data_IF_689995110928
#
_entry.id   IF_689995110928
#
_cell.length_a   1.000
_cell.length_b   1.000
_cell.length_c   1.000
_cell.angle_alpha   90.00
_cell.angle_beta   90.00
_cell.angle_gamma   90.00
#
_symmetry.space_group_name_H-M   'P 1'
#
loop_
_entity.id
_entity.type
_entity.pdbx_description
1 polymer ?
#
# COMPACT_ATOMS: atom_id res chain seq x y z
N UNK A 1 -30.58 6.96 30.44
CA UNK A 1 -30.31 6.52 29.11
C UNK A 1 -28.97 6.99 28.82
N UNK A 2 -27.74 6.39 29.22
CA UNK A 2 -26.26 6.22 29.09
C UNK A 2 -26.01 6.47 27.91
N UNK A 3 -25.09 6.85 26.85
CA UNK A 3 -24.85 7.68 25.84
C UNK A 3 -23.15 6.59 26.11
N UNK A 4 -22.89 5.41 25.31
CA UNK A 4 -21.65 5.44 25.07
C UNK A 4 -21.09 5.78 24.15
N UNK A 5 -19.31 5.88 24.92
CA UNK A 5 -19.13 6.92 23.80
C UNK A 5 -18.00 6.08 22.39
N UNK A 6 -18.70 6.73 21.40
CA UNK A 6 -17.63 6.04 20.20
C UNK A 6 -16.44 5.85 20.43
N UNK A 7 -16.27 4.78 19.98
CA UNK A 7 -14.78 4.40 19.95
C UNK A 7 -13.70 5.01 19.17
N UNK A 8 -12.50 5.64 18.97
CA UNK A 8 -11.65 6.03 18.04
C UNK A 8 -11.15 4.49 17.44
N UNK A 9 -11.46 4.35 16.60
CA UNK A 9 -11.02 3.41 15.64
C UNK A 9 -10.09 4.62 14.76
N UNK A 10 -8.52 4.23 13.77
CA UNK A 10 -8.00 4.53 13.33
C UNK A 10 -8.82 5.49 12.13
N UNK A 11 -10.05 5.90 12.01
CA UNK A 11 -11.05 6.06 11.22
C UNK A 11 -11.03 7.82 11.20
N UNK A 12 -9.88 8.63 10.20
CA UNK A 12 -10.35 10.02 9.69
C UNK A 12 -11.30 10.28 9.15
N UNK A 13 -12.67 10.78 9.57
CA UNK A 13 -13.39 10.97 8.94
C UNK A 13 -13.32 12.66 8.60
N UNK A 14 -13.41 13.33 7.47
CA UNK A 14 -13.05 14.44 7.47
C UNK A 14 -14.43 15.14 7.19
N UNK A 15 -14.73 16.07 7.77
CA UNK A 15 -16.15 16.87 7.36
C UNK A 15 -15.83 17.92 6.92
N UNK A 16 -16.15 18.27 5.34
CA UNK A 16 -16.03 19.38 4.10
C UNK A 16 -17.08 19.99 4.24
N UNK A 17 -17.64 21.21 4.81
CA UNK A 17 -18.15 22.29 4.70
C UNK A 17 -18.02 22.70 3.07
N UNK A 18 -19.34 22.68 2.43
CA UNK A 18 -19.72 23.25 1.09
C UNK A 18 -20.19 24.53 1.53
N UNK A 19 -19.20 25.86 0.68
CA UNK A 19 -19.47 26.97 1.01
C UNK A 19 -20.20 26.85 -0.63
N UNK A 20 -21.30 27.24 -0.65
CA UNK A 20 -22.06 27.70 -1.42
C UNK A 20 -21.89 28.84 -2.09
N UNK A 21 -21.24 29.62 -3.50
CA UNK A 21 -21.22 31.19 -4.02
C UNK A 21 -22.23 31.47 -4.90
N UNK A 22 -22.79 32.14 -5.10
CA UNK A 22 -24.34 31.97 -5.99
C UNK A 22 -23.70 32.89 -7.15
N UNK A 23 -24.28 31.63 -8.50
CA UNK A 23 -23.58 32.09 -9.90
C UNK A 23 -24.45 33.05 -10.57
N UNK A 24 -23.84 34.08 -11.72
CA UNK A 24 -24.48 35.14 -12.49
C UNK A 24 -24.27 34.37 -13.44
N UNK A 25 -25.70 34.19 -14.21
CA UNK A 25 -25.80 33.78 -15.43
C UNK A 25 -25.80 35.01 -16.54
N UNK A 26 -24.60 34.64 -17.41
CA UNK A 26 -24.47 35.49 -18.28
C UNK A 26 -25.39 34.71 -19.68
N UNK A 27 -25.68 35.30 -20.79
CA UNK A 27 -25.89 34.12 -21.75
C UNK A 27 -24.50 33.95 -23.00
N UNK A 28 -24.50 32.80 -22.70
CA UNK A 28 -23.40 31.94 -23.96
C UNK A 28 -23.89 32.73 -25.31
N UNK A 29 -23.68 32.73 -25.85
CA UNK A 29 -23.03 32.50 -27.30
C UNK A 29 -22.66 30.86 -27.61
N UNK A 30 -23.45 30.70 -28.19
CA UNK A 30 -23.20 28.77 -28.83
C UNK A 30 -21.66 29.11 -29.64
N UNK A 31 -20.80 28.27 -29.35
CA UNK A 31 -19.35 28.10 -29.96
C UNK A 31 -19.44 26.74 -30.36
N UNK A 32 -19.02 26.07 -31.38
CA UNK A 32 -19.10 25.12 -32.08
C UNK A 32 -18.90 24.08 -31.27
N UNK A 33 -19.38 22.82 -31.33
CA UNK A 33 -19.34 21.53 -30.81
C UNK A 33 -18.44 20.46 -30.63
N UNK A 34 -17.58 20.89 -31.66
CA UNK A 34 -16.22 20.16 -32.73
C UNK A 34 -15.42 20.32 -32.29
N UNK A 35 -15.13 21.78 -31.06
CA UNK A 35 -14.08 21.89 -30.37
C UNK A 35 -13.21 20.65 -29.10
N UNK A 36 -14.17 20.49 -28.55
CA UNK A 36 -14.12 19.36 -27.44
C UNK A 36 -13.76 17.87 -27.30
N UNK A 37 -14.27 17.46 -28.80
CA UNK A 37 -14.80 15.94 -29.30
C UNK A 37 -12.72 15.99 -29.54
N UNK A 38 -12.43 16.89 -30.06
CA UNK A 38 -11.10 17.06 -31.09
C UNK A 38 -10.04 17.07 -30.16
N UNK A 39 -10.61 17.37 -29.06
CA UNK A 39 -9.24 17.00 -27.58
C UNK A 39 -9.37 16.14 -27.11
N UNK A 40 -10.48 15.21 -26.72
CA UNK A 40 -9.96 14.01 -26.10
C UNK A 40 -9.70 13.08 -27.04
N UNK A 41 -10.31 13.18 -28.24
CA UNK A 41 -9.59 12.44 -29.04
C UNK A 41 -8.16 12.22 -29.28
N UNK A 42 -7.37 13.34 -28.54
CA UNK A 42 -6.32 13.12 -29.04
C UNK A 42 -5.58 12.45 -28.06
N UNK A 43 -6.21 13.12 -27.00
CA UNK A 43 -5.68 12.72 -25.70
C UNK A 43 -5.86 10.79 -25.76
N UNK A 44 -7.04 10.28 -26.42
CA UNK A 44 -7.40 9.13 -26.19
C UNK A 44 -6.11 8.33 -27.36
N UNK A 45 -5.87 9.29 -28.52
CA UNK A 45 -5.05 8.71 -29.42
C UNK A 45 -3.78 8.79 -29.02
N UNK A 46 -2.96 9.71 -28.50
CA UNK A 46 -1.86 10.18 -27.00
C UNK A 46 -1.53 8.58 -26.75
N UNK A 47 -2.21 8.37 -25.92
CA UNK A 47 -2.45 6.80 -24.90
C UNK A 47 -1.97 5.84 -25.93
N UNK A 48 -2.93 5.56 -26.52
CA UNK A 48 -3.06 4.18 -27.05
C UNK A 48 -1.82 3.78 -28.17
N UNK A 49 -1.38 5.02 -28.07
CA UNK A 49 0.31 4.74 -29.25
C UNK A 49 1.51 4.36 -28.07
N UNK A 50 0.88 4.56 -26.80
CA UNK A 50 1.97 4.00 -25.61
C UNK A 50 1.48 2.96 -25.01
N UNK A 51 0.32 2.27 -25.04
CA UNK A 51 -0.87 1.46 -24.65
C UNK A 51 -0.37 0.31 -25.17
N UNK A 52 -0.56 -1.04 -23.88
CA UNK A 52 0.35 -2.61 -24.50
C UNK A 52 -1.11 -2.46 -23.70
N UNK A 53 -1.71 -4.04 -24.43
CA UNK A 53 -2.53 -4.51 -24.19
C UNK A 53 -1.96 -5.84 -23.14
N UNK A 54 -3.21 -5.67 -21.53
CA UNK A 54 -2.88 -7.17 -20.59
C UNK A 54 -4.20 -7.91 -21.59
N UNK A 55 -3.63 -9.18 -21.51
CA UNK A 55 -4.45 -9.99 -21.73
C UNK A 55 -5.13 -10.89 -20.76
N UNK A 56 -4.25 -10.79 -19.81
CA UNK A 56 -5.35 -11.33 -18.43
C UNK A 56 -4.39 -11.11 -17.09
N UNK A 57 -5.49 -10.83 -15.98
CA UNK A 57 -4.68 -10.61 -14.50
C UNK A 57 -4.36 -11.90 -14.12
N UNK A 58 -4.76 -13.14 -14.65
CA UNK A 58 -4.64 -14.49 -13.83
C UNK A 58 -2.82 -14.42 -14.03
N UNK A 59 -2.50 -15.22 -13.15
CA UNK A 59 -0.97 -15.90 -12.46
C UNK A 59 -0.42 -16.23 -13.64
N UNK A 60 -1.09 -17.18 -13.84
CA UNK A 60 -1.07 -18.69 -14.59
C UNK A 60 -0.74 -18.17 -16.14
N UNK A 61 -0.99 -17.01 -16.29
CA UNK A 61 -0.69 -16.47 -17.97
C UNK A 61 0.60 -16.13 -18.34
N UNK A 62 0.87 -17.28 -19.45
CA UNK A 62 2.07 -16.32 -20.05
C UNK A 62 2.52 -14.88 -20.21
N UNK A 63 3.81 -14.72 -19.73
CA UNK A 63 3.81 -12.96 -20.02
C UNK A 63 4.62 -12.73 -20.92
N UNK A 64 3.95 -13.27 -22.56
CA UNK A 64 4.14 -12.69 -23.34
C UNK A 64 4.00 -11.06 -23.49
N UNK A 65 2.78 -10.72 -23.10
CA UNK A 65 2.09 -9.29 -22.99
C UNK A 65 3.06 -8.29 -22.00
N UNK A 66 3.99 -8.90 -21.45
CA UNK A 66 4.27 -8.25 -20.09
C UNK A 66 5.96 -7.96 -20.35
N UNK A 67 6.12 -8.18 -21.54
CA UNK A 67 7.80 -7.51 -21.82
C UNK A 67 7.71 -6.01 -21.84
N UNK A 68 7.23 -5.73 -22.35
CA UNK A 68 7.29 -3.89 -22.55
C UNK A 68 7.54 -3.91 -20.93
N UNK A 69 6.43 -3.88 -20.06
CA UNK A 69 6.77 -3.61 -18.89
C UNK A 69 8.19 -3.71 -18.31
N UNK A 70 8.14 -4.94 -18.49
CA UNK A 70 9.82 -5.26 -18.36
C UNK A 70 10.95 -4.31 -19.08
N UNK A 71 10.89 -4.11 -19.89
CA UNK A 71 11.72 -2.84 -20.58
C UNK A 71 11.62 -1.70 -19.56
N UNK A 72 10.59 -0.74 -19.21
CA UNK A 72 10.29 0.03 -18.57
C UNK A 72 10.37 0.46 -16.84
N UNK A 73 10.63 -0.99 -16.22
CA UNK A 73 11.06 -1.39 -15.12
C UNK A 73 12.70 -1.94 -15.06
N UNK A 74 13.32 -2.32 -16.23
CA UNK A 74 14.88 -2.54 -16.30
C UNK A 74 15.67 -1.97 -15.91
N UNK A 75 15.61 -0.49 -15.40
CA UNK A 75 16.37 -0.13 -14.14
C UNK A 75 15.95 0.36 -12.83
N UNK A 76 14.66 -0.23 -12.91
CA UNK A 76 14.33 -0.39 -11.49
C UNK A 76 15.10 -1.36 -10.27
N UNK A 77 15.00 -0.80 -9.19
CA UNK A 77 15.61 -1.88 -8.14
C UNK A 77 14.37 -1.99 -7.16
N UNK A 78 13.11 -1.09 -7.41
CA UNK A 78 11.80 -1.15 -6.44
C UNK A 78 11.19 -0.82 -7.41
N UNK A 79 9.89 -1.36 -7.54
CA UNK A 79 8.85 -1.30 -8.34
C UNK A 79 7.42 -1.03 -7.48
N UNK A 80 7.31 -0.34 -7.24
CA UNK A 80 5.42 0.34 -6.36
C UNK A 80 4.41 -0.66 -7.65
N UNK A 81 3.80 -1.17 -6.39
CA UNK A 81 2.25 -1.94 -7.46
C UNK A 81 1.42 -1.48 -6.60
N UNK A 82 0.31 -0.43 -6.72
CA UNK A 82 -0.57 0.42 -6.08
C UNK A 82 -1.68 -0.96 -6.66
N UNK A 83 -2.74 -0.38 -5.67
CA UNK A 83 -4.07 -1.37 -5.83
C UNK A 83 -4.65 0.30 -5.35
N UNK A 84 -6.01 0.40 -6.78
CA UNK A 84 -7.08 1.11 -6.51
C UNK A 84 -8.01 1.19 -5.58
N UNK A 85 -8.19 -0.32 -5.16
CA UNK A 85 -9.23 -0.88 -3.87
C UNK A 85 -8.29 -1.92 -3.10
N UNK A 86 -8.54 -1.77 -1.95
CA UNK A 86 -7.79 -2.73 -0.73
C UNK A 86 -8.09 -4.52 -1.33
N UNK A 87 -9.70 -4.54 -2.02
CA UNK A 87 -9.84 -6.06 -2.02
C UNK A 87 -10.87 -6.05 -3.44
N UNK A 88 -10.32 -5.82 -4.40
CA UNK A 88 -10.76 -6.34 -6.07
C UNK A 88 -10.12 -7.51 -6.51
N UNK A 89 -10.91 -8.72 -7.05
CA UNK A 89 -9.67 -9.65 -7.10
C UNK A 89 -8.72 -9.77 -8.16
N UNK A 90 -9.10 -9.16 -9.20
CA UNK A 90 -8.60 -8.90 -10.24
C UNK A 90 -7.41 -7.95 -10.29
N UNK A 91 -7.14 -6.77 -9.18
CA UNK A 91 -6.19 -6.45 -8.49
C UNK A 91 -5.11 -7.20 -8.24
N UNK A 92 -5.82 -8.36 -7.71
CA UNK A 92 -4.68 -9.26 -6.36
C UNK A 92 -3.93 -10.44 -7.04
N UNK A 93 -5.43 -10.61 -8.30
CA UNK A 93 -4.46 -11.82 -8.80
C UNK A 93 -3.30 -10.81 -10.22
N UNK A 94 -3.61 -9.35 -10.68
CA UNK A 94 -2.66 -8.80 -11.45
C UNK A 94 -1.41 -8.98 -10.81
N UNK A 95 -1.11 -8.25 -9.33
CA UNK A 95 -0.37 -8.25 -8.42
C UNK A 95 0.78 -9.12 -8.03
N UNK A 96 -0.08 -10.64 -8.28
CA UNK A 96 0.57 -11.78 -8.28
C UNK A 96 0.94 -11.96 -9.85
N UNK A 97 0.41 -12.26 -10.95
CA UNK A 97 1.16 -12.16 -12.05
C UNK A 97 2.73 -11.38 -12.54
N UNK A 98 2.00 -9.85 -11.95
CA UNK A 98 3.42 -8.85 -12.24
C UNK A 98 4.96 -9.35 -11.28
N UNK A 99 4.06 -9.55 -9.87
CA UNK A 99 5.51 -10.15 -9.15
C UNK A 99 6.17 -11.84 -9.81
N UNK A 100 5.16 -12.31 -10.39
CA UNK A 100 5.80 -13.91 -10.87
C UNK A 100 6.60 -13.22 -12.00
N UNK A 101 6.02 -12.88 -12.83
CA UNK A 101 6.56 -12.29 -13.79
C UNK A 101 8.05 -11.51 -13.52
N UNK A 102 8.11 -10.36 -12.83
CA UNK A 102 9.23 -9.66 -12.29
C UNK A 102 10.18 -10.97 -11.69
N UNK A 103 9.90 -11.57 -10.78
CA UNK A 103 10.99 -12.21 -10.09
C UNK A 103 11.31 -13.48 -10.87
N UNK A 104 10.85 -13.47 -11.77
CA UNK A 104 11.50 -15.01 -12.73
C UNK A 104 12.06 -14.32 -14.18
N UNK A 105 12.15 -12.78 -14.78
CA UNK A 105 12.82 -12.34 -16.03
C UNK A 105 13.33 -11.35 -15.32
N UNK A 106 13.60 -10.55 -14.02
CA UNK A 106 13.80 -9.68 -14.06
C UNK A 106 15.01 -9.00 -12.38
N UNK A 107 14.83 -10.59 -11.64
CA UNK A 107 15.36 -10.46 -10.38
C UNK A 107 14.83 -9.62 -9.64
N UNK A 108 13.37 -9.34 -9.37
CA UNK A 108 12.38 -8.93 -8.26
C UNK A 108 12.21 -10.34 -7.53
N UNK A 109 13.09 -10.21 -6.16
CA UNK A 109 13.36 -11.73 -5.07
C UNK A 109 12.35 -11.37 -4.52
N UNK A 110 12.06 -10.43 -3.61
CA UNK A 110 11.17 -9.75 -2.78
C UNK A 110 9.84 -8.90 -2.64
N UNK A 111 8.80 -9.73 -2.38
CA UNK A 111 7.71 -9.22 -2.21
C UNK A 111 7.54 -8.08 -0.80
N UNK A 112 7.47 -6.93 -0.79
CA UNK A 112 7.38 -6.08 0.02
C UNK A 112 5.82 -5.69 0.28
N UNK A 113 4.35 -5.83 1.65
CA UNK A 113 3.67 -5.60 1.93
C UNK A 113 3.47 -4.11 2.34
N UNK A 114 2.30 -3.99 1.94
CA UNK A 114 1.48 -2.55 3.36
C UNK A 114 0.83 -3.70 4.18
N UNK A 115 1.48 -4.28 5.14
CA UNK A 115 1.31 -5.29 6.69
C UNK A 115 2.68 -4.82 7.64
N UNK A 116 2.22 -5.51 8.87
CA UNK A 116 2.94 -4.93 9.81
C UNK A 116 4.09 -5.65 9.69
N UNK A 117 5.76 -5.55 10.14
CA UNK A 117 6.97 -5.74 10.07
C UNK A 117 6.87 -7.68 10.20
N UNK A 118 6.15 -7.60 11.44
CA UNK A 118 6.04 -8.73 11.96
C UNK A 118 5.31 -9.54 11.35
N UNK A 119 3.84 -9.49 10.35
CA UNK A 119 3.36 -10.20 9.39
C UNK A 119 4.33 -10.57 8.50
N UNK A 120 5.25 -9.64 8.04
CA UNK A 120 6.31 -10.01 6.30
C UNK A 120 7.24 -11.49 7.28
N UNK A 121 7.84 -11.01 8.52
CA UNK A 121 8.51 -11.94 8.89
C UNK A 121 8.09 -13.37 8.82
N UNK A 122 6.69 -13.66 9.56
CA UNK A 122 5.78 -14.97 9.52
C UNK A 122 5.68 -15.06 8.20
N UNK A 123 5.40 -14.32 7.46
CA UNK A 123 5.07 -14.74 5.64
C UNK A 123 6.66 -15.16 4.78
N UNK A 124 7.80 -14.51 5.31
CA UNK A 124 8.63 -14.83 5.00
C UNK A 124 9.45 -16.42 5.40
N UNK A 125 8.73 -16.32 6.73
CA UNK A 125 9.50 -17.62 7.04
C UNK A 125 8.31 -18.71 6.62
N UNK A 126 7.40 -18.94 6.04
CA UNK A 126 6.40 -19.61 5.82
C UNK A 126 6.95 -20.08 4.77
N UNK A 127 7.22 -18.72 3.24
CA UNK A 127 7.46 -19.23 2.21
C UNK A 127 8.83 -19.74 1.46
N UNK A 128 9.83 -19.51 2.59
CA UNK A 128 11.31 -20.00 2.89
C UNK A 128 11.24 -21.65 3.00
N UNK A 129 10.65 -21.42 4.47
CA UNK A 129 10.25 -22.94 4.86
C UNK A 129 9.33 -24.12 5.03
N UNK A 130 8.06 -23.13 4.87
CA UNK A 130 7.15 -23.97 4.85
C UNK A 130 6.62 -23.98 6.47
N UNK A 131 7.21 -23.65 7.48
CA UNK A 131 7.00 -23.48 8.87
C UNK A 131 5.47 -22.47 9.42
N UNK A 132 5.14 -23.05 10.24
CA UNK A 132 3.29 -22.70 10.37
C UNK A 132 2.56 -22.50 9.22
N UNK A 133 1.14 -22.35 9.57
CA UNK A 133 0.03 -22.45 9.15
C UNK A 133 -0.57 -21.33 8.48
N UNK A 134 -0.40 -21.17 6.74
CA UNK A 134 -0.68 -20.47 6.01
C UNK A 134 -2.07 -19.58 6.31
N UNK A 135 -3.16 -20.40 5.95
CA UNK A 135 -4.30 -19.48 6.19
C UNK A 135 -4.77 -19.34 8.04
N UNK A 136 -4.07 -19.34 8.51
CA UNK A 136 -3.75 -18.69 10.08
C UNK A 136 -3.46 -17.78 10.14
N UNK A 137 -1.78 -17.80 9.34
CA UNK A 137 -1.28 -16.06 9.26
C UNK A 137 -2.01 -15.15 8.65
N UNK A 138 -2.85 -15.29 7.43
CA UNK A 138 -3.42 -14.55 6.67
C UNK A 138 -4.74 -13.97 7.50
N UNK A 139 -5.23 -14.64 8.26
CA UNK A 139 -6.38 -14.24 8.99
C UNK A 139 -5.87 -13.66 10.30
N UNK A 140 -4.88 -14.00 11.37
CA UNK A 140 -4.78 -13.15 11.98
C UNK A 140 -3.81 -11.77 11.87
N UNK A 141 -3.38 -11.57 10.39
CA UNK A 141 -2.51 -10.63 10.09
C UNK A 141 -3.89 -9.96 9.45
N UNK A 142 -4.74 -10.07 9.07
CA UNK A 142 -6.29 -9.54 8.09
C UNK A 142 -7.05 -8.78 9.44
N UNK A 143 -6.66 -9.34 10.83
CA UNK A 143 -7.70 -8.63 11.63
C UNK A 143 -7.85 -7.44 11.76
N UNK A 144 -6.13 -7.15 11.84
CA UNK A 144 -6.20 -5.32 11.77
C UNK A 144 -6.95 -4.96 10.63
N UNK A 145 -7.15 -5.04 9.27
CA UNK A 145 -7.82 -4.61 8.22
C UNK A 145 -9.38 -5.00 8.47
N UNK A 146 -10.17 -5.43 9.11
CA UNK A 146 -11.38 -6.24 9.20
C UNK A 146 -11.23 -7.50 8.00
N UNK A 147 -10.02 -8.26 7.68
CA UNK A 147 -10.11 -8.85 6.74
C UNK A 147 -10.20 -9.03 5.32
N UNK A 148 -10.12 -7.60 5.06
CA UNK A 148 -10.06 -6.89 3.52
C UNK A 148 -8.95 -7.63 3.05
N UNK A 149 -7.81 -8.48 3.21
CA UNK A 149 -6.49 -9.09 2.55
C UNK A 149 -6.56 -10.51 2.76
N UNK A 150 -7.86 -10.51 3.90
CA UNK A 150 -7.72 -12.74 4.13
C UNK A 150 -8.56 -12.87 3.08
N UNK A 151 -8.00 -13.00 1.90
CA UNK A 151 -8.08 -13.26 0.53
C UNK A 151 -7.33 -14.92 -0.11
N UNK A 152 -8.52 -15.33 -0.99
CA UNK A 152 -7.65 -16.69 -1.44
C UNK A 152 -6.76 -16.06 -2.47
N UNK A 153 -6.79 -15.34 -2.72
CA UNK A 153 -5.70 -14.48 -4.02
C UNK A 153 -4.63 -14.48 -2.96
N UNK A 154 -4.40 -14.02 -2.11
CA UNK A 154 -3.32 -13.79 -1.10
C UNK A 154 -2.62 -15.48 -0.89
N UNK A 155 -3.97 -16.32 -0.30
CA UNK A 155 -3.14 -17.77 -0.17
C UNK A 155 -2.44 -18.09 -1.13
N UNK A 156 -3.34 -18.01 -2.74
CA UNK A 156 -2.42 -18.53 -3.83
C UNK A 156 -1.23 -17.85 -4.13
N UNK A 157 -0.91 -16.57 -3.98
CA UNK A 157 -0.02 -15.81 -3.71
C UNK A 157 1.40 -16.34 -2.97
N UNK A 158 0.92 -17.13 -1.75
CA UNK A 158 1.98 -17.15 -0.77
C UNK A 158 2.73 -18.81 -0.93
N UNK A 159 1.23 -19.46 -1.49
CA UNK A 159 1.54 -20.83 -1.76
C UNK A 159 2.27 -21.04 -2.74
N UNK A 160 2.21 -19.94 -4.26
CA UNK A 160 3.37 -19.93 -5.55
C UNK A 160 4.65 -19.56 -4.87
N UNK A 161 4.58 -18.93 -3.75
CA UNK A 161 6.38 -18.63 -3.67
C UNK A 161 6.90 -19.69 -2.63
N UNK A 162 5.68 -20.74 -2.10
CA UNK A 162 6.39 -21.59 -1.28
C UNK A 162 7.37 -22.33 -2.07
N UNK A 163 6.30 -22.86 -3.20
CA UNK A 163 6.20 -23.82 -4.25
C UNK A 163 7.47 -23.65 -4.93
N UNK A 164 7.43 -21.95 -5.56
CA UNK A 164 8.68 -21.83 -6.07
C UNK A 164 10.05 -22.08 -5.49
N UNK A 165 9.86 -21.58 -4.02
CA UNK A 165 11.24 -21.69 -3.58
C UNK A 165 11.64 -23.10 -2.66
N UNK A 166 10.96 -24.25 -3.19
CA UNK A 166 11.70 -25.32 -3.11
C UNK A 166 12.34 -25.57 -4.02
N UNK A 167 12.21 -25.80 -5.48
CA UNK A 167 13.26 -25.65 -6.15
C UNK A 167 14.23 -24.69 -6.85
N UNK A 168 13.43 -23.30 -6.59
CA UNK A 168 14.63 -21.89 -6.80
C UNK A 168 15.71 -21.70 -6.27
N UNK A 169 16.88 -21.40 -6.78
CA UNK A 169 18.16 -21.74 -5.90
C UNK A 169 18.42 -19.73 -5.82
N UNK A 170 17.61 -19.35 -6.08
CA UNK A 170 17.68 -17.78 -5.25
C UNK A 170 15.85 -17.92 -4.95
N UNK A 171 15.84 -17.78 -3.36
CA UNK A 171 14.29 -17.69 -2.70
C UNK A 171 13.96 -16.27 -2.70
N UNK A 172 12.41 -16.65 -3.08
CA UNK A 172 11.89 -15.66 -2.71
C UNK A 172 11.79 -15.25 -0.82
N UNK A 173 11.74 -13.68 -1.27
CA UNK A 173 11.22 -13.50 0.08
C UNK A 173 10.35 -12.31 0.07
N UNK A 174 9.32 -12.50 1.49
CA UNK A 174 8.70 -11.68 2.16
C UNK A 174 8.92 -10.29 3.24
N UNK A 175 8.18 -8.83 3.48
CA UNK A 175 8.60 -8.32 4.40
C UNK A 175 7.44 -7.03 4.60
N UNK A 176 7.07 -7.04 5.50
CA UNK A 176 5.99 -6.01 5.86
C UNK A 176 6.64 -4.91 5.89
N UNK A 177 6.52 -3.87 5.83
CA UNK A 177 6.91 -2.52 6.06
C UNK A 177 6.04 -1.66 6.72
N UNK A 178 4.89 -1.97 7.21
CA UNK A 178 3.93 -0.74 7.82
C UNK A 178 3.98 -1.08 9.52
N UNK A 179 3.58 -0.32 10.13
CA UNK A 179 3.63 0.01 11.65
C UNK A 179 2.51 -0.34 12.49
N UNK A 180 1.34 -0.57 11.61
CA UNK A 180 -0.48 -0.77 12.02
C UNK A 180 -0.11 -2.18 13.81
N UNK A 181 1.08 -2.86 13.42
CA UNK A 181 0.66 -4.02 14.97
C UNK A 181 2.07 -4.45 15.04
N UNK A 182 2.49 -4.69 16.28
CA UNK A 182 3.54 -5.82 16.06
C UNK A 182 3.61 -6.82 17.08
N UNK A 183 3.88 -8.07 16.32
CA UNK A 183 3.48 -8.87 17.10
C UNK A 183 4.50 -9.26 18.29
N UNK A 184 3.57 -10.08 19.35
CA UNK A 184 4.23 -10.36 20.58
C UNK A 184 5.78 -11.39 20.42
N UNK A 185 5.73 -11.84 19.30
CA UNK A 185 7.26 -12.75 19.17
C UNK A 185 8.56 -12.12 18.83
N UNK A 186 8.28 -10.71 18.36
CA UNK A 186 8.99 -9.51 17.70
C UNK A 186 9.45 -8.99 19.19
N UNK A 187 8.93 -8.68 20.49
CA UNK A 187 9.57 -8.21 21.75
C UNK A 187 10.64 -9.56 22.28
N UNK A 188 9.57 -10.91 21.89
CA UNK A 188 10.91 -11.64 22.53
C UNK A 188 12.18 -12.04 22.07
N UNK A 189 11.93 -12.26 20.88
CA UNK A 189 13.50 -12.20 20.08
C UNK A 189 14.77 -10.99 20.02
N UNK A 190 13.56 -9.94 20.40
CA UNK A 190 14.75 -8.64 21.13
C UNK A 190 15.68 -9.24 22.56
N UNK A 191 14.16 -9.42 23.37
CA UNK A 191 14.76 -9.97 24.55
C UNK A 191 15.91 -11.19 25.00
N UNK A 192 15.26 -12.18 24.51
CA UNK A 192 15.84 -13.34 23.74
C UNK A 192 17.86 -13.28 23.06
N UNK A 193 17.71 -12.25 22.54
CA UNK A 193 19.23 -11.95 21.98
C UNK A 193 19.27 -11.07 22.81
N UNK A 194 18.91 -10.18 24.05
CA UNK A 194 19.49 -9.26 25.16
C UNK A 194 20.23 -10.54 25.83
N UNK A 195 19.23 -11.06 26.82
CA UNK A 195 19.70 -12.55 27.59
C UNK A 195 21.22 -13.28 27.25
N UNK A 196 21.13 -13.20 25.72
CA UNK A 196 22.23 -14.26 25.40
C UNK A 196 23.29 -13.49 25.01
N UNK A 197 23.53 -11.78 24.64
CA UNK A 197 24.41 -11.45 24.14
C UNK A 197 24.84 -10.04 25.22
N UNK A 198 23.88 -9.72 25.78
CA UNK A 198 24.48 -8.35 26.87
C UNK A 198 23.55 -8.20 28.00
N UNK A 199 23.30 -9.10 28.77
CA UNK A 199 22.52 -9.68 30.23
C UNK A 199 22.45 -8.37 30.77
N UNK A 200 23.12 -7.43 30.76
CA UNK A 200 23.17 -5.78 31.48
C UNK A 200 21.89 -5.44 31.08
N UNK A 201 21.48 -5.27 29.98
CA UNK A 201 20.53 -4.32 29.35
C UNK A 201 19.24 -4.37 29.70
N UNK A 202 19.09 -6.26 30.01
CA UNK A 202 18.05 -7.02 29.78
C UNK A 202 16.96 -6.81 30.82
N UNK A 203 17.12 -6.23 31.96
CA UNK A 203 16.35 -5.32 32.96
C UNK A 203 15.60 -4.67 32.64
N UNK A 204 16.47 -3.53 32.01
CA UNK A 204 15.71 -2.02 31.56
C UNK A 204 15.45 -2.35 30.33
N UNK A 205 14.91 -3.45 29.29
CA UNK A 205 14.52 -3.78 28.01
C UNK A 205 13.13 -4.29 28.59
N UNK A 206 13.10 -4.92 29.46
CA UNK A 206 11.52 -5.83 30.09
C UNK A 206 10.77 -4.99 30.82
N UNK A 207 11.85 -3.72 31.17
CA UNK A 207 10.93 -2.71 32.20
C UNK A 207 10.55 -1.58 31.01
N UNK A 208 11.34 -1.48 30.01
CA UNK A 208 10.67 -0.46 28.63
C UNK A 208 9.40 -1.15 27.98
N UNK A 209 9.61 -2.57 27.70
CA UNK A 209 8.44 -3.06 26.94
C UNK A 209 7.42 -3.57 27.55
N UNK A 210 7.25 -3.30 29.35
CA UNK A 210 6.59 -4.30 30.15
C UNK A 210 4.78 -3.52 29.31
N UNK A 211 4.64 -2.80 29.33
CA UNK A 211 3.35 -2.05 28.91
C UNK A 211 2.87 -2.83 27.82
N UNK A 212 3.56 -2.73 26.44
CA UNK A 212 3.67 -3.26 25.28
C UNK A 212 3.38 -4.72 25.24
N UNK A 213 3.92 -5.45 26.12
CA UNK A 213 4.27 -7.23 26.54
C UNK A 213 2.65 -7.43 27.40
N UNK A 214 1.98 -6.77 27.92
CA UNK A 214 0.84 -6.70 28.32
C UNK A 214 -0.57 -6.18 27.76
N UNK A 215 -0.19 -6.13 26.38
CA UNK A 215 -1.38 -5.97 25.59
C UNK A 215 -2.06 -7.27 25.19
N UNK A 216 -3.51 -7.36 24.52
CA UNK A 216 -4.04 -9.11 24.26
C UNK A 216 -3.18 -9.46 23.40
N UNK A 217 -3.42 -10.56 23.50
CA UNK A 217 -2.83 -11.59 22.35
C UNK A 217 -3.35 -11.09 20.95
N UNK A 218 -4.62 -11.36 20.53
CA UNK A 218 -5.35 -10.77 19.13
C UNK A 218 -4.47 -9.67 18.66
N UNK A 219 -4.22 -9.32 17.11
CA UNK A 219 -3.64 -8.59 16.57
C UNK A 219 -4.79 -7.19 16.25
N UNK A 220 -6.02 -7.48 15.88
CA UNK A 220 -7.15 -6.32 16.72
C UNK A 220 -7.12 -5.94 17.95
N UNK A 221 -6.90 -6.91 19.02
CA UNK A 221 -7.62 -6.57 20.14
C UNK A 221 -6.30 -5.83 20.43
N UNK A 222 -4.92 -6.40 20.16
CA UNK A 222 -4.00 -4.77 20.53
C UNK A 222 -3.95 -3.63 20.00
N UNK A 223 -4.53 -3.34 18.70
CA UNK A 223 -4.60 -2.18 18.14
C UNK A 223 -5.82 -1.80 18.89
N UNK A 224 -6.67 -2.24 18.62
CA UNK A 224 -8.15 -1.65 19.65
C UNK A 224 -7.65 -0.81 21.36
N UNK A 225 -6.75 -1.50 21.89
CA UNK A 225 -6.51 -0.91 23.33
C UNK A 225 -5.05 0.10 23.05
N UNK A 226 -4.22 0.03 22.18
CA UNK A 226 -3.55 0.70 21.98
C UNK A 226 -4.18 2.42 20.82
N UNK A 227 -5.20 1.79 20.56
CA UNK A 227 -5.69 3.81 20.24
C UNK A 227 -6.49 3.42 21.23
N UNK A 228 -7.41 2.61 22.35
CA UNK A 228 -7.97 3.64 23.20
C UNK A 228 -7.19 4.31 24.68
N UNK A 229 -5.61 4.14 24.37
CA UNK A 229 -4.95 5.01 25.65
C UNK A 229 -5.35 6.29 25.29
N UNK A 230 -4.76 7.19 26.44
CA UNK A 230 -4.62 8.72 26.60
C UNK A 230 -3.57 9.18 25.79
N UNK A 231 -3.66 10.45 24.97
CA UNK A 231 -2.41 10.89 23.83
C UNK A 231 -0.80 10.27 25.36
N UNK A 232 -1.10 10.90 26.26
CA UNK A 232 0.20 10.82 27.41
C UNK A 232 0.34 9.75 27.80
N UNK A 233 0.01 8.27 27.45
CA UNK A 233 0.12 7.35 28.18
C UNK A 233 0.32 6.94 26.57
N UNK A 234 0.25 6.84 24.97
CA UNK A 234 1.07 6.77 23.83
C UNK A 234 2.15 7.16 23.90
N UNK A 235 2.41 8.95 23.83
CA UNK A 235 4.11 9.46 24.03
C UNK A 235 4.71 8.43 25.39
N UNK A 236 4.46 8.29 26.57
CA UNK A 236 5.51 7.08 27.18
C UNK A 236 5.31 6.05 26.89
N UNK A 237 4.27 5.31 25.90
CA UNK A 237 5.03 4.44 25.22
C UNK A 237 6.11 4.51 23.97
N UNK A 238 6.22 5.98 23.73
CA UNK A 238 6.84 6.02 22.23
C UNK A 238 8.38 6.29 23.01
N UNK A 239 8.28 6.94 23.86
CA UNK A 239 9.76 7.19 24.97
C UNK A 239 10.25 6.48 25.15
N UNK A 240 9.60 5.16 26.03
CA UNK A 240 9.88 3.98 26.23
C UNK A 240 10.27 3.09 25.08
N UNK A 241 10.19 3.06 24.31
CA UNK A 241 10.43 2.30 22.59
C UNK A 241 11.42 2.75 22.45
N UNK A 242 11.22 4.16 22.26
CA UNK A 242 12.48 4.92 21.81
C UNK A 242 14.24 4.75 22.49
N UNK A 243 13.78 4.80 23.75
CA UNK A 243 14.77 4.33 24.46
C UNK A 243 15.08 2.52 24.84
N UNK A 244 14.64 1.73 24.20
CA UNK A 244 14.70 0.41 24.27
C UNK A 244 15.22 0.22 22.66
N UNK A 245 15.26 1.16 22.13
CA UNK A 245 15.53 1.00 20.40
C UNK A 245 17.25 1.34 20.61
N UNK A 246 17.57 2.37 21.35
CA UNK A 246 18.84 3.25 21.74
C UNK A 246 19.63 2.42 22.42
N UNK A 247 19.14 1.49 23.08
CA UNK A 247 19.84 0.52 24.41
C UNK A 247 20.30 -0.86 23.34
N UNK A 248 19.09 -1.68 22.52
CA UNK A 248 19.72 -2.37 21.69
C UNK A 248 20.77 -1.52 20.75
N UNK A 249 20.56 -0.52 20.51
CA UNK A 249 21.60 0.23 19.39
C UNK A 249 23.22 -0.10 19.72
N UNK A 250 23.01 0.61 21.14
CA UNK A 250 24.47 0.87 21.97
C UNK A 250 25.28 -0.45 22.20
N UNK A 251 24.32 -1.35 21.87
CA UNK A 251 24.93 -2.68 22.60
C UNK A 251 25.98 -3.56 21.66
N UNK A 252 26.54 -2.40 20.37
CA UNK A 252 27.76 -2.99 19.60
C UNK A 252 27.69 -3.85 18.65
N UNK A 253 26.95 -5.31 18.99
CA UNK A 253 27.15 -6.82 18.79
C UNK A 253 25.57 -7.02 18.04
N UNK A 254 24.68 -6.24 17.50
CA UNK A 254 23.51 -6.50 17.48
C UNK A 254 23.38 -7.11 15.96
N UNK A 255 22.64 -8.08 15.77
CA UNK A 255 22.08 -8.50 14.48
C UNK A 255 21.84 -7.32 13.65
N UNK A 256 21.68 -6.84 12.49
CA UNK A 256 20.90 -5.64 11.81
C UNK A 256 19.27 -6.07 11.93
N UNK A 257 19.06 -7.19 11.68
CA UNK A 257 17.66 -7.94 12.03
C UNK A 257 16.89 -7.35 13.27
N UNK A 258 17.49 -7.58 14.71
CA UNK A 258 17.14 -7.32 16.22
C UNK A 258 17.03 -6.18 16.28
N UNK A 259 18.07 -5.31 15.60
CA UNK A 259 17.71 -3.89 16.20
C UNK A 259 16.93 -3.29 14.94
N UNK A 260 16.43 -4.20 13.64
CA UNK A 260 15.70 -3.34 12.70
C UNK A 260 14.17 -3.40 13.86
N UNK A 261 14.56 -4.96 14.04
CA UNK A 261 13.01 -5.20 14.82
C UNK A 261 12.76 -4.14 16.21
N UNK A 262 13.52 -4.06 17.03
CA UNK A 262 13.49 -3.04 18.16
C UNK A 262 13.31 -1.19 17.47
N UNK A 263 13.95 -1.08 16.63
CA UNK A 263 13.21 -0.10 15.58
C UNK A 263 11.41 0.36 15.26
N UNK A 264 11.59 -1.11 14.55
CA UNK A 264 9.89 -0.97 14.02
C UNK A 264 8.83 -1.04 15.29
N UNK A 265 9.66 -1.27 16.61
CA UNK A 265 8.78 -1.23 18.13
C UNK A 265 8.50 0.41 18.08
N UNK A 266 9.81 0.79 18.01
CA UNK A 266 10.03 2.43 18.63
C UNK A 266 8.62 3.29 16.90
N UNK A 267 8.97 2.87 15.82
CA UNK A 267 8.69 3.57 14.60
C UNK A 267 6.86 3.25 15.78
N UNK A 268 6.41 2.44 15.19
CA UNK A 268 5.45 1.79 15.48
C UNK A 268 4.63 2.75 16.59
N UNK A 269 5.28 2.82 18.12
CA UNK A 269 4.74 3.58 19.09
C UNK A 269 4.40 5.11 18.95
N UNK A 270 5.51 5.47 17.93
CA UNK A 270 5.83 6.77 17.32
C UNK A 270 4.45 7.37 16.73
N UNK A 271 4.13 6.19 15.83
CA UNK A 271 2.78 6.89 14.86
C UNK A 271 1.43 6.56 15.60
N UNK A 272 1.76 5.59 17.07
CA UNK A 272 0.54 5.57 17.45
C UNK A 272 0.24 7.08 18.31
N UNK A 273 1.44 7.70 18.90
CA UNK A 273 1.66 9.14 19.57
C UNK A 273 1.51 9.97 18.49
N UNK A 274 1.62 10.29 17.40
CA UNK A 274 1.21 11.05 16.61
C UNK A 274 -0.23 11.49 16.29
N UNK A 275 -0.67 12.21 15.86
CA UNK A 275 -2.03 13.40 15.42
C UNK A 275 -2.02 13.91 14.06
N UNK A 276 -3.21 13.51 13.76
CA UNK A 276 -3.83 14.50 12.46
C UNK A 276 -2.67 13.95 11.39
N UNK A 277 -2.34 15.04 10.19
CA UNK A 277 -1.33 14.78 9.16
C UNK A 277 0.43 14.33 9.17
N UNK A 278 0.46 14.56 11.02
CA UNK A 278 1.78 13.72 11.44
C UNK A 278 1.54 12.51 11.39
N UNK A 279 0.71 11.96 12.05
CA UNK A 279 0.70 10.60 12.16
C UNK A 279 0.84 9.84 10.57
N UNK A 280 0.06 10.41 9.81
CA UNK A 280 0.04 9.68 8.49
C UNK A 280 1.56 10.67 7.70
N UNK A 281 2.20 11.41 7.69
CA UNK A 281 3.69 11.44 7.63
C UNK A 281 4.47 10.49 7.96
N UNK A 282 4.29 10.48 9.59
CA UNK A 282 5.12 9.50 10.03
C UNK A 282 5.48 7.73 9.58
N UNK A 283 4.16 7.43 9.66
CA UNK A 283 4.02 6.22 8.95
C UNK A 283 4.20 5.69 7.60
N UNK A 284 4.03 6.59 6.19
CA UNK A 284 4.57 6.56 5.42
C UNK A 284 5.93 6.73 5.12
N UNK A 285 6.46 7.90 6.27
CA UNK A 285 8.19 8.43 6.64
C UNK A 285 8.97 6.77 6.72
N UNK A 286 8.52 6.44 7.57
CA UNK A 286 8.87 5.01 8.50
C UNK A 286 8.91 3.63 7.38
N UNK A 287 7.15 3.73 6.54
CA UNK A 287 7.73 2.57 5.42
C UNK A 287 8.12 2.62 4.26
N UNK A 288 8.75 4.32 4.04
CA UNK A 288 9.65 3.86 3.11
C UNK A 288 10.76 3.59 3.69
N UNK A 289 11.25 3.90 5.06
CA UNK A 289 12.61 3.95 5.46
C UNK A 289 12.82 2.42 5.85
N UNK A 290 11.77 1.59 6.01
CA UNK A 290 11.39 -0.28 6.14
C UNK A 290 12.07 -0.92 5.02
N UNK A 291 11.47 -0.24 4.14
CA UNK A 291 11.81 -0.41 2.43
C UNK A 291 13.42 -0.69 1.92
N UNK A 292 13.55 0.85 2.73
CA UNK A 292 15.17 1.24 1.99
C UNK A 292 16.00 0.21 2.74
N UNK A 293 15.03 0.28 4.27
CA UNK A 293 16.20 -0.90 5.60
C UNK A 293 16.42 -2.09 4.68
N UNK A 294 15.12 -2.72 4.02
CA UNK A 294 15.61 -3.87 3.20
C UNK A 294 16.29 -4.11 2.08
N UNK A 295 16.37 -3.20 1.39
CA UNK A 295 16.51 -3.40 0.21
C UNK A 295 18.54 -3.42 0.59
N UNK A 296 19.08 -2.23 1.39
CA UNK A 296 20.48 -2.03 1.90
C UNK A 296 20.97 -3.28 2.64
N UNK A 297 19.85 -4.11 3.88
CA UNK A 297 20.53 -4.77 4.13
C UNK A 297 20.74 -6.53 3.42
N UNK A 298 19.48 -6.25 2.13
CA UNK A 298 19.61 -7.63 1.33
C UNK A 298 20.19 -7.73 0.16
N UNK A 299 20.35 -6.32 -0.20
CA UNK A 299 21.00 -6.28 -1.90
C UNK A 299 19.54 -6.43 -2.72
N UNK A 300 18.50 -7.34 -2.70
CA UNK A 300 17.73 -7.94 -2.91
C UNK A 300 16.39 -6.80 -3.71
N UNK A 301 16.19 -6.71 -4.93
CA UNK A 301 15.25 -5.87 -5.97
C UNK A 301 14.34 -6.06 -5.28
N UNK A 302 13.21 -5.36 -5.37
CA UNK A 302 12.02 -5.10 -4.41
C UNK A 302 10.61 -4.96 -5.50
N UNK A 303 9.20 -5.72 -5.36
CA UNK A 303 8.50 -5.52 -5.43
C UNK A 303 7.29 -4.20 -4.18
N UNK A 304 7.42 -3.45 -4.16
CA UNK A 304 6.29 -3.17 -2.91
C UNK A 304 5.16 -3.01 -3.24
N UNK A 305 3.80 -3.70 -2.57
CA UNK A 305 2.24 -3.85 -2.78
C UNK A 305 1.77 -2.94 -2.02
N UNK A 306 1.53 -2.02 -2.22
CA UNK A 306 0.10 -1.23 -1.23
C UNK A 306 -0.92 -0.26 -2.32
N UNK A 307 -1.61 0.08 -1.42
CA UNK A 307 -2.28 0.97 -1.81
C UNK A 307 -2.00 2.35 -2.79
N UNK A 308 -2.80 2.36 -3.81
CA UNK A 308 -2.41 3.39 -4.91
C UNK A 308 -1.93 4.81 -4.06
N UNK A 309 -2.77 5.26 -3.41
CA UNK A 309 -2.17 6.34 -2.04
C UNK A 309 -1.11 6.23 -1.14
N UNK A 310 -0.07 5.25 -1.09
CA UNK A 310 0.93 4.94 -0.33
C UNK A 310 2.25 5.11 -1.84
N UNK A 311 1.46 4.05 -3.17
CA UNK A 311 2.96 3.96 -4.30
C UNK A 311 3.46 5.30 -5.07
N UNK A 312 2.06 6.06 -4.81
CA UNK A 312 1.83 7.27 -5.62
C UNK A 312 2.97 8.60 -5.42
N UNK A 313 3.41 9.42 -6.36
CA UNK A 313 4.78 10.66 -5.84
C UNK A 313 4.01 11.76 -4.99
N UNK A 314 2.34 11.97 -5.53
CA UNK A 314 1.65 12.98 -5.64
C UNK A 314 0.42 12.27 -4.09
N UNK A 315 0.43 12.73 -3.10
CA UNK A 315 -0.78 12.51 -2.26
C UNK A 315 -2.09 13.10 -3.14
N UNK A 316 -3.06 12.16 -3.30
CA UNK A 316 -4.38 12.44 -3.42
C UNK A 316 -4.60 13.37 -2.14
N UNK A 317 -5.02 13.42 -0.99
CA UNK A 317 -5.43 14.48 0.38
C UNK A 317 -4.09 14.97 0.59
N UNK A 318 -3.53 15.77 0.23
CA UNK A 318 -2.14 16.39 0.87
C UNK A 318 -2.48 17.15 2.30
N UNK A 319 -3.73 17.67 2.63
CA UNK A 319 -4.17 18.24 3.45
C UNK A 319 -3.77 17.27 4.95
N UNK A 320 -4.19 15.65 4.60
CA UNK A 320 -3.99 14.65 5.65
C UNK A 320 -2.90 13.34 5.30
N UNK A 321 -2.78 13.62 3.88
CA UNK A 321 -1.29 12.61 3.85
C UNK A 321 -0.49 13.63 3.19
N UNK A 322 0.35 14.45 3.60
CA UNK A 322 1.05 15.13 3.03
C UNK A 322 2.28 14.93 2.45
N UNK A 323 2.35 13.81 2.78
CA UNK A 323 3.96 12.86 2.18
C UNK A 323 3.27 11.52 2.04
N UNK A 324 3.61 11.05 0.36
CA UNK A 324 3.34 9.54 0.52
C UNK A 324 4.81 8.22 0.91
N UNK A 325 4.56 7.31 0.56
CA UNK A 325 5.72 5.85 0.79
C UNK A 325 6.35 6.25 -0.33
N UNK A 326 5.65 6.21 -1.60
CA UNK A 326 6.16 6.72 -3.20
C UNK A 326 7.10 7.90 -3.35
N UNK A 327 6.65 8.97 -2.59
CA UNK A 327 7.75 10.31 -2.69
C UNK A 327 8.97 10.20 -2.25
N UNK A 328 9.10 9.62 -0.80
CA UNK A 328 9.90 9.28 0.03
C UNK A 328 11.02 8.40 -0.45
N UNK A 329 10.07 7.46 -1.09
CA UNK A 329 11.05 5.90 -2.12
C UNK A 329 11.83 6.94 -3.30
N UNK A 330 10.92 7.79 -3.72
CA UNK A 330 11.62 8.34 -4.93
C UNK A 330 12.88 9.09 -4.14
N UNK A 331 12.48 10.37 -3.70
CA UNK A 331 13.87 11.11 -2.76
C UNK A 331 14.74 10.14 -2.25
N UNK A 332 14.36 8.57 -1.78
CA UNK A 332 15.53 8.40 -1.27
C UNK A 332 16.40 7.30 -2.07
N UNK A 333 15.72 6.65 -3.67
CA UNK A 333 16.61 5.63 -4.65
C UNK A 333 16.57 6.06 -5.76
N UNK A 334 15.84 7.89 -5.90
CA UNK A 334 15.76 8.71 -7.57
C UNK A 334 15.62 7.68 -8.28
N UNK A 335 16.07 7.74 -9.17
CA UNK A 335 15.12 7.17 -10.57
C UNK A 335 15.28 5.36 -10.83
N UNK A 336 15.75 4.46 -9.76
CA UNK A 336 15.45 3.18 -9.31
C UNK A 336 14.13 2.82 -8.73
N UNK A 337 13.28 4.17 -8.10
CA UNK A 337 11.92 3.32 -7.72
C UNK A 337 11.36 3.91 -8.84
N UNK A 338 10.52 2.91 -9.23
CA UNK A 338 9.18 3.20 -10.49
C UNK A 338 7.75 3.01 -9.43
N UNK A 339 7.23 3.77 -9.91
CA UNK A 339 5.79 3.84 -9.63
C UNK A 339 4.28 3.14 -10.43
N UNK A 340 3.96 2.04 -10.59
CA UNK A 340 3.01 1.31 -10.78
C UNK A 340 1.49 2.10 -10.49
N UNK A 341 0.75 2.61 -10.59
CA UNK A 341 -0.97 2.87 -10.11
C UNK A 341 -1.17 1.88 -10.95
N UNK A 342 -2.75 1.50 -10.53
CA UNK A 342 -3.94 0.84 -10.80
C UNK A 342 -5.08 1.82 -10.99
N UNK A 343 -5.71 1.51 -12.52
CA UNK A 343 -7.24 2.49 -12.77
C UNK A 343 -8.19 1.26 -12.86
N UNK A 344 -9.06 1.31 -12.77
CA UNK A 344 -10.29 0.61 -12.52
C UNK A 344 -11.89 1.47 -13.28
N UNK A 345 -12.15 1.17 -14.43
CA UNK A 345 -13.38 1.84 -14.90
C UNK A 345 -14.72 1.35 -14.13
N UNK A 346 -14.89 0.35 -13.12
CA UNK A 346 -16.29 -0.01 -12.87
C UNK A 346 -15.91 -1.87 -12.17
N UNK A 347 -16.58 -2.02 -11.71
CA UNK A 347 -16.73 -2.98 -10.35
C UNK A 347 -16.73 -2.97 -8.72
N UNK A 348 -16.73 -3.98 -8.00
CA UNK A 348 -16.57 -4.79 -6.96
C UNK A 348 -15.49 -4.86 -6.10
N UNK A 349 -15.03 -4.21 -5.21
CA UNK A 349 -14.31 -4.61 -4.42
C UNK A 349 -14.99 -4.94 -3.05
N UNK A 350 -14.49 -5.14 -1.82
CA UNK A 350 -14.69 -5.71 -0.34
C UNK A 350 -14.21 -4.21 0.80
N UNK A 351 -14.81 -3.69 1.84
CA UNK A 351 -14.43 -2.53 2.47
C UNK A 351 -15.14 -2.62 3.76
N UNK A 352 -14.17 -2.68 4.81
CA UNK A 352 -15.14 -2.38 6.10
C UNK A 352 -16.72 -1.05 5.95
N UNK A 353 -17.57 -2.03 6.57
CA UNK A 353 -18.81 -0.78 6.28
C UNK A 353 -18.27 -0.03 7.77
N UNK A 354 -18.50 1.28 7.90
CA UNK A 354 -18.50 2.04 8.91
C UNK A 354 -19.68 2.15 9.85
N UNK A 355 -20.96 1.71 9.72
CA UNK A 355 -22.34 0.98 9.96
C UNK A 355 -22.34 -0.14 11.44
N UNK A 356 -21.59 -1.01 10.81
CA UNK A 356 -21.14 -2.02 11.48
C UNK A 356 -19.95 -2.73 11.77
N UNK A 357 -18.92 -2.32 11.11
CA UNK A 357 -17.59 -2.89 11.26
C UNK A 357 -17.34 -4.02 10.92
N UNK A 358 -18.29 -4.65 9.46
CA UNK A 358 -17.72 -5.36 8.79
C UNK A 358 -17.65 -5.29 7.47
N UNK A 359 -17.05 -6.48 7.08
CA UNK A 359 -16.22 -6.75 5.65
C UNK A 359 -17.35 -7.00 4.81
N UNK A 360 -17.59 -6.10 3.62
CA UNK A 360 -18.90 -5.63 2.83
C UNK A 360 -18.44 -5.59 1.62
N UNK A 361 -19.51 -6.31 0.74
CA UNK A 361 -19.49 -6.47 -0.79
C UNK A 361 -19.91 -5.17 -1.23
N UNK A 362 -18.76 -4.18 -2.20
CA UNK A 362 -19.29 -2.87 -2.34
C UNK A 362 -19.18 -2.85 -4.03
N UNK A 363 -19.42 -1.95 -4.53
CA UNK A 363 -19.11 -1.41 -6.13
C UNK A 363 -19.12 -0.07 -6.19
N UNK A 364 -18.05 0.41 -7.13
CA UNK A 364 -18.21 1.96 -7.66
C UNK A 364 -18.66 2.51 -8.54
N UNK A 365 -19.58 1.77 -8.93
CA UNK A 365 -20.40 1.89 -10.32
C UNK A 365 -19.31 2.61 -11.75
N UNK A 366 -19.99 2.78 -12.61
CA UNK A 366 -19.10 3.40 -13.68
C UNK A 366 -18.53 4.47 -13.03
N UNK A 367 -17.53 4.72 -13.88
CA UNK A 367 -16.40 6.04 -13.43
C UNK A 367 -17.33 7.28 -14.32
N UNK A 368 -17.12 8.44 -13.81
CA UNK A 368 -17.94 9.44 -14.36
C UNK A 368 -17.18 10.30 -15.44
N UNK A 369 -17.72 11.23 -16.33
CA UNK A 369 -17.56 11.49 -17.45
C UNK A 369 -16.30 12.32 -17.06
N UNK A 370 -16.28 13.33 -16.13
CA UNK A 370 -14.76 14.35 -15.41
C UNK A 370 -13.82 13.54 -14.73
N UNK A 371 -13.75 11.76 -15.04
CA UNK A 371 -12.91 10.98 -13.72
C UNK A 371 -11.85 10.85 -15.01
N UNK A 372 -10.92 10.44 -14.77
CA UNK A 372 -9.49 10.05 -15.14
C UNK A 372 -9.71 8.92 -16.06
N UNK A 373 -10.67 7.83 -15.01
CA UNK A 373 -10.57 6.54 -15.43
C UNK A 373 -11.51 6.67 -17.02
N UNK A 374 -12.68 7.41 -17.01
CA UNK A 374 -13.18 7.84 -18.08
C UNK A 374 -12.42 7.83 -19.43
N UNK A 375 -11.49 8.50 -19.31
CA UNK A 375 -10.68 8.51 -20.27
C UNK A 375 -9.61 7.24 -20.87
N UNK A 376 -9.26 7.00 -19.87
CA UNK A 376 -8.44 5.67 -19.51
C UNK A 376 -8.96 4.45 -20.61
N UNK A 377 -10.65 4.59 -20.23
CA UNK A 377 -11.47 3.47 -20.83
C UNK A 377 -12.11 3.51 -22.09
N UNK A 378 -11.55 4.38 -22.70
CA UNK A 378 -11.98 4.88 -24.16
C UNK A 378 -10.71 4.58 -24.77
N UNK A 379 -9.75 4.25 -24.79
CA UNK A 379 -8.62 3.59 -25.27
C UNK A 379 -8.98 2.42 -25.79
N UNK A 380 -8.37 1.60 -26.56
CA UNK A 380 -9.06 0.71 -27.84
C UNK A 380 -9.00 -0.59 -26.77
N UNK A 381 -7.92 -0.94 -25.53
CA UNK A 381 -7.91 -2.65 -25.04
C UNK A 381 -8.39 -2.07 -23.81
N UNK A 382 -9.11 -2.98 -23.45
CA UNK A 382 -10.28 -2.82 -21.93
C UNK A 382 -9.23 -3.22 -21.16
N UNK A 383 -8.29 -4.06 -20.97
CA UNK A 383 -7.27 -4.00 -19.97
C UNK A 383 -5.77 -3.37 -20.53
N UNK A 384 -5.24 -2.89 -20.01
CA UNK A 384 -4.02 -2.41 -20.88
C UNK A 384 -3.05 -2.20 -19.39
N UNK A 385 -1.82 -2.02 -20.03
CA UNK A 385 -0.86 -0.57 -19.14
C UNK A 385 -0.26 0.26 -19.92
N UNK A 386 -0.07 1.32 -19.96
CA UNK A 386 0.18 2.57 -20.52
C UNK A 386 1.72 3.23 -20.15
N UNK A 387 2.85 3.25 -20.12
CA UNK A 387 4.18 4.16 -19.74
C UNK A 387 3.66 6.03 -19.88
N UNK A 388 3.17 6.54 -18.54
CA UNK A 388 3.25 7.68 -18.49
C UNK A 388 3.85 8.96 -18.93
N UNK A 389 4.99 8.78 -19.16
CA UNK A 389 6.64 8.72 -18.78
C UNK A 389 6.46 9.28 -20.98
N UNK A 390 6.10 7.96 -21.39
CA UNK A 390 6.12 8.32 -23.13
C UNK A 390 5.35 8.78 -23.37
N UNK A 391 3.92 8.85 -22.89
CA UNK A 391 2.77 9.61 -23.47
C UNK A 391 2.65 11.01 -23.22
N UNK A 392 3.48 11.22 -22.10
CA UNK A 392 4.06 12.55 -22.26
C UNK A 392 4.54 13.43 -23.11
N UNK A 393 4.69 12.96 -23.81
CA UNK A 393 5.45 13.65 -25.02
C UNK A 393 4.96 14.29 -26.12
N UNK A 394 3.91 13.48 -26.14
CA UNK A 394 2.83 14.28 -26.67
C UNK A 394 1.87 15.65 -25.80
N UNK A 395 1.91 16.76 -26.83
CA UNK A 395 1.19 18.25 -25.55
C UNK A 395 -0.30 18.24 -25.59
N UNK A 396 -0.78 17.74 -25.91
CA UNK A 396 -2.21 17.07 -25.25
C UNK A 396 -2.07 16.40 -24.20
N UNK A 397 -1.32 15.14 -24.71
CA UNK A 397 -1.77 13.72 -23.75
C UNK A 397 -1.19 14.31 -21.92
N UNK A 398 0.16 15.45 -22.38
CA UNK A 398 0.72 15.54 -21.21
C UNK A 398 -0.06 16.96 -20.29
N UNK A 399 -0.67 17.64 -20.98
CA UNK A 399 -1.83 18.91 -20.50
C UNK A 399 -2.75 18.03 -19.69
N UNK A 400 -3.04 16.88 -20.29
CA UNK A 400 -4.53 15.72 -19.39
C UNK A 400 -4.01 15.24 -18.62
N UNK A 401 -2.46 14.67 -18.30
CA UNK A 401 -1.88 14.00 -17.31
C UNK A 401 -1.36 14.98 -16.86
N UNK A 402 -1.19 16.23 -16.61
CA UNK A 402 -0.71 17.22 -15.42
C UNK A 402 -1.80 17.83 -15.10
N UNK A 403 -3.23 17.68 -15.38
CA UNK A 403 -4.53 18.33 -14.59
C UNK A 403 -5.11 17.22 -13.82
N UNK A 404 -5.03 17.85 -12.59
CA UNK A 404 -5.94 17.07 -12.16
C UNK A 404 -8.01 16.55 -11.82
N UNK A 405 -7.90 15.35 -12.07
CA UNK A 405 -9.23 14.96 -12.27
C UNK A 405 -9.86 13.76 -10.95
N UNK A 406 -11.24 13.64 -10.60
CA UNK A 406 -11.73 12.42 -10.18
C UNK A 406 -10.76 11.86 -10.43
N UNK A 407 -9.83 10.95 -9.63
CA UNK A 407 -10.21 9.47 -9.70
C UNK A 407 -10.10 8.52 -8.56
N UNK A 408 -10.62 6.84 -8.67
CA UNK A 408 -10.90 6.09 -7.49
C UNK A 408 -10.08 6.00 -6.75
N UNK A 409 -10.24 5.92 -5.97
CA UNK A 409 -9.40 5.71 -4.51
C UNK A 409 -9.92 5.31 -3.57
N UNK A 410 -9.93 4.01 -2.77
CA UNK A 410 -11.17 3.07 -2.23
C UNK A 410 -10.23 2.94 -0.84
N UNK A 411 -10.68 3.41 0.05
CA UNK A 411 -9.59 2.90 0.92
C UNK A 411 -10.39 1.90 2.06
N UNK A 412 -9.78 0.83 3.16
CA UNK A 412 -10.03 0.25 3.53
C UNK A 412 -11.46 -0.11 4.12
N UNK A 413 -12.04 1.30 4.44
CA UNK A 413 -13.18 1.32 4.95
C UNK A 413 -14.37 1.84 4.08
N UNK A 414 -15.54 1.22 3.80
CA UNK A 414 -16.00 2.46 2.74
C UNK A 414 -16.60 3.49 3.21
N UNK A 415 -16.05 4.66 2.32
CA UNK A 415 -16.20 6.33 2.78
C UNK A 415 -17.01 6.27 0.79
N UNK A 416 -18.20 6.55 0.62
CA UNK A 416 -18.97 7.41 -0.22
C UNK A 416 -18.33 8.96 -0.79
N UNK A 417 -18.05 9.41 0.22
CA UNK A 417 -17.44 10.75 -0.43
C UNK A 417 -16.11 10.97 -0.60
N UNK A 418 -15.25 9.59 0.22
CA UNK A 418 -13.84 9.63 -0.21
C UNK A 418 -13.67 8.94 -1.18
N UNK A 419 -14.47 7.94 -2.49
CA UNK A 419 -14.07 7.14 -3.52
C UNK A 419 -13.57 7.77 -4.37
N UNK A 420 -13.57 8.62 -4.72
CA UNK A 420 -12.72 9.78 -5.42
C UNK A 420 -11.95 11.01 -4.91
N UNK A 421 -10.60 10.82 -5.33
CA UNK A 421 -9.59 12.11 -5.50
C UNK A 421 -9.26 12.79 -6.49
N UNK A 422 -8.73 14.10 -6.19
CA UNK A 422 -8.45 14.89 -7.61
C UNK A 422 -6.91 14.51 -7.51
N UNK A 423 -6.47 14.08 -8.64
CA UNK A 423 -5.50 13.58 -9.19
C UNK A 423 -4.35 13.74 -10.80
N UNK A 424 -3.70 14.01 -10.62
CA UNK A 424 -2.67 14.58 -12.03
C UNK A 424 -2.41 12.83 -12.01
N UNK A 425 -2.46 12.38 -13.12
CA UNK A 425 -1.55 11.23 -13.63
C UNK A 425 -0.62 11.34 -13.63
N UNK A 426 0.16 12.57 -14.29
CA UNK A 426 1.48 11.90 -15.28
C UNK A 426 2.27 12.36 -13.53
N UNK A 427 2.10 13.36 -12.69
CA UNK A 427 3.06 13.46 -11.42
C UNK A 427 2.93 12.83 -10.04
N UNK A 428 1.92 11.64 -10.38
CA UNK A 428 1.46 10.48 -9.98
C UNK A 428 2.06 9.53 -9.67
N UNK A 429 2.43 8.83 -11.01
CA UNK A 429 2.73 7.54 -11.34
C UNK A 429 3.82 7.38 -12.52
N UNK A 430 4.61 6.43 -12.87
CA UNK A 430 5.46 6.27 -14.18
C UNK A 430 4.22 5.46 -15.10
N UNK A 431 4.03 4.76 -14.87
CA UNK A 431 3.23 3.55 -15.24
C UNK A 431 1.51 3.88 -14.61
N UNK A 432 0.54 3.46 -15.48
CA UNK A 432 -0.34 2.98 -15.04
C UNK A 432 -1.45 1.86 -15.92
N UNK A 433 -1.33 0.98 -15.01
CA UNK A 433 -2.12 -0.58 -14.94
C UNK A 433 -3.75 0.01 -15.30
N UNK A 434 -4.89 -0.18 -16.53
CA UNK A 434 -6.33 0.06 -16.56
C UNK A 434 -6.85 -1.51 -16.63
N UNK A 435 -7.98 -1.55 -15.77
CA UNK A 435 -8.79 -2.62 -16.00
C UNK A 435 -10.46 -1.85 -16.30
N UNK A 436 -11.10 -2.59 -17.47
CA UNK A 436 -12.04 -2.14 -17.34
C UNK A 436 -13.21 -2.45 -16.10
N UNK A 437 -12.75 -3.70 -15.65
CA UNK A 437 -14.36 -4.21 -14.61
C UNK A 437 -13.33 -4.81 -14.16
N UNK A 438 -13.56 -4.91 -12.48
CA UNK A 438 -13.22 -5.86 -11.85
C UNK A 438 -14.27 -6.33 -10.70
N UNK A 439 -13.87 -7.56 -9.98
CA UNK A 439 -14.68 -8.05 -9.08
C UNK A 439 -14.73 -8.12 -7.04
N UNK A 440 -14.83 -8.15 -6.21
CA UNK A 440 -14.79 -8.34 -5.14
C UNK A 440 -14.29 -9.62 -4.82
N UNK A 441 -13.08 -9.45 -3.92
CA UNK A 441 -11.61 -10.58 -3.95
C UNK A 441 -12.61 -11.82 -2.90
N UNK A 442 -11.97 -13.08 -3.01
CA UNK A 442 -12.85 -14.07 -2.56
C UNK A 442 -12.21 -14.24 -1.19
N UNK A 443 -13.37 -14.16 -0.02
CA UNK A 443 -12.53 -14.49 1.28
C UNK A 443 -12.12 -15.38 1.33
N UNK A 444 -11.50 -15.63 2.62
CA UNK A 444 -10.94 -17.07 3.11
C UNK A 444 -11.99 -18.41 3.86
#
# INVERSE_FOLDING_TARGET
MRKTPLRRGLLVAVALGALAAPALATPAQAAPALASETSEERVVAGLERHAHPLRSTRPDTPGHDLKALSALVRDAEIVGIGEATHSSKELFTLRHRLFRHLATTQGFTTLALEAPWSAGVRLDEYVRTGKGDLRTIIEEEGETTGGVWSTKEWLDLYSWMRDYNRTARTKLRVMGFDLSDVHPQQYRRILDWAEEHEPSILPELRRRYAKLLALPGGAKERVDALTALPPEQLKALAEDAEAAYHLVEKAGKVSPYVLQEARVIYQMTTVYASEGSELHRNRDRFMAENTMWWKRNTGLKIVAAAHNGHVTYLSPYPQHYPVTQGAQLRAMAGRSYVAIGTSIHSGGFRAINPDNGKTENFDTGAAGPDSNEHILDKVRHRDYYVSLREAERDPATRKWLDTARPTFTVPATYLPDMLKAPLALGQAYDIVVHLHRVKAANPL
#
